data_IF_584327815514
#
_entry.id   IF_584327815514
#
_cell.length_a   1.000
_cell.length_b   1.000
_cell.length_c   1.000
_cell.angle_alpha   90.00
_cell.angle_beta   90.00
_cell.angle_gamma   90.00
#
_symmetry.space_group_name_H-M   'P 1'
#
loop_
_entity.id
_entity.type
_entity.pdbx_description
1 polymer ?
#
# COMPACT_ATOMS: atom_id res chain seq x y z
N UNK A 1 -15.75 28.69 -6.05
CA UNK A 1 -14.67 27.95 -6.69
C UNK A 1 -14.65 26.35 -6.03
N UNK A 2 -14.92 25.39 -6.41
CA UNK A 2 -14.77 23.91 -6.29
C UNK A 2 -13.31 23.64 -6.04
N UNK A 3 -12.62 24.34 -6.32
CA UNK A 3 -11.44 23.96 -6.69
C UNK A 3 -11.01 23.82 -5.42
N UNK A 4 -10.98 23.83 -4.55
CA UNK A 4 -10.25 23.16 -2.80
C UNK A 4 -10.74 21.71 -2.60
N UNK A 5 -12.05 21.73 -3.05
CA UNK A 5 -12.51 20.54 -2.59
C UNK A 5 -12.20 19.24 -3.81
N UNK A 6 -12.19 19.68 -5.02
CA UNK A 6 -12.25 18.90 -6.16
C UNK A 6 -10.21 18.19 -5.66
N UNK A 7 -9.17 19.32 -5.09
CA UNK A 7 -7.84 18.67 -4.57
C UNK A 7 -8.54 17.52 -3.94
N UNK A 8 -8.81 17.86 -2.75
CA UNK A 8 -8.71 16.90 -1.67
C UNK A 8 -9.82 15.76 -2.11
N UNK A 9 -10.49 15.55 -2.80
CA UNK A 9 -11.25 14.01 -3.50
C UNK A 9 -10.20 13.23 -4.07
N UNK A 10 -9.33 14.30 -5.12
CA UNK A 10 -8.28 13.67 -5.87
C UNK A 10 -7.23 13.00 -5.27
N UNK A 11 -7.33 13.54 -4.25
CA UNK A 11 -6.28 12.75 -3.15
C UNK A 11 -6.71 12.10 -2.44
N UNK A 12 -7.87 12.00 -1.92
CA UNK A 12 -8.84 10.78 -0.85
C UNK A 12 -8.88 9.77 -1.70
N UNK A 13 -9.19 9.66 -3.02
CA UNK A 13 -9.05 7.94 -3.44
C UNK A 13 -8.22 8.17 -4.99
N UNK A 14 -7.20 7.62 -4.96
CA UNK A 14 -6.66 7.26 -6.45
C UNK A 14 -7.47 6.56 -7.55
N UNK A 15 -7.22 6.59 -8.49
CA UNK A 15 -7.87 5.61 -9.42
C UNK A 15 -7.16 4.31 -9.29
N UNK A 16 -7.91 3.45 -10.11
CA UNK A 16 -6.97 2.28 -10.53
C UNK A 16 -6.08 2.33 -11.28
N UNK A 17 -6.15 3.25 -12.02
CA UNK A 17 -5.00 3.51 -13.06
C UNK A 17 -3.84 4.15 -12.73
N UNK A 18 -4.42 4.99 -11.74
CA UNK A 18 -2.94 5.74 -10.60
C UNK A 18 -2.41 4.49 -9.70
N UNK A 19 -3.24 3.99 -9.31
CA UNK A 19 -2.76 2.70 -8.58
C UNK A 19 -1.57 1.94 -9.48
N UNK A 20 -2.14 1.90 -10.48
CA UNK A 20 -1.39 0.54 -11.54
C UNK A 20 0.30 1.45 -11.43
N UNK A 21 0.02 2.77 -12.07
CA UNK A 21 1.55 3.51 -12.13
C UNK A 21 2.40 3.15 -11.10
N UNK A 22 1.77 3.35 -9.69
CA UNK A 22 2.31 3.16 -8.66
C UNK A 22 2.82 2.06 -8.61
N UNK A 23 2.36 1.18 -8.71
CA UNK A 23 2.64 -0.22 -8.55
C UNK A 23 3.87 -1.05 -9.60
N UNK A 24 2.96 -0.78 -10.39
CA UNK A 24 4.25 -1.58 -11.78
C UNK A 24 5.63 -1.32 -11.64
N UNK A 25 6.63 -2.65 -12.21
CA UNK A 25 7.58 -2.07 -11.75
C UNK A 25 8.25 -0.74 -13.04
N UNK A 26 8.87 -0.11 -12.37
CA UNK A 26 9.33 0.94 -12.87
C UNK A 26 9.86 0.70 -14.24
N UNK A 27 10.54 1.15 -14.74
CA UNK A 27 10.97 1.45 -16.40
C UNK A 27 12.61 1.64 -15.72
N UNK A 28 13.18 0.87 -16.12
CA UNK A 28 14.83 1.23 -16.09
C UNK A 28 15.32 2.39 -16.76
N UNK A 29 14.73 3.44 -17.07
CA UNK A 29 15.62 4.72 -17.97
C UNK A 29 16.57 4.71 -17.04
N UNK A 30 17.00 5.22 -16.04
CA UNK A 30 18.63 5.15 -15.89
C UNK A 30 19.37 3.64 -16.20
N UNK A 31 18.79 3.37 -16.37
CA UNK A 31 19.75 1.86 -16.90
C UNK A 31 20.88 2.18 -18.24
N UNK A 32 20.55 3.11 -18.86
CA UNK A 32 21.24 2.99 -19.76
C UNK A 32 22.32 4.06 -19.63
N UNK A 33 22.25 4.46 -18.64
CA UNK A 33 23.30 5.55 -18.21
C UNK A 33 24.13 4.38 -17.32
N UNK A 34 24.04 3.58 -17.01
CA UNK A 34 24.33 2.55 -15.93
C UNK A 34 25.49 1.29 -16.66
N UNK A 35 25.51 1.68 -17.79
CA UNK A 35 26.41 0.71 -18.34
C UNK A 35 27.85 1.33 -17.82
N UNK A 36 28.18 1.95 -17.84
CA UNK A 36 29.65 2.35 -16.95
C UNK A 36 29.83 2.21 -15.50
N UNK A 37 28.55 2.25 -14.84
CA UNK A 37 29.02 1.58 -13.78
C UNK A 37 28.67 0.38 -13.38
N UNK A 38 28.74 -0.71 -14.44
CA UNK A 38 27.56 -1.83 -14.26
C UNK A 38 27.77 -2.46 -12.53
N UNK A 39 28.80 -2.36 -12.66
CA UNK A 39 29.08 -3.21 -10.96
C UNK A 39 28.39 -2.90 -9.70
N UNK A 40 28.36 -1.33 -9.86
CA UNK A 40 27.95 -1.08 -8.78
C UNK A 40 26.67 -0.99 -8.60
N UNK A 41 26.27 -0.67 -10.54
CA UNK A 41 24.58 -0.35 -10.32
C UNK A 41 24.12 -1.98 -9.87
N UNK A 42 24.41 -2.87 -10.28
CA UNK A 42 24.35 -4.13 -9.73
C UNK A 42 23.43 -4.42 -8.22
N UNK A 43 24.52 -4.10 -7.27
CA UNK A 43 24.84 -4.27 -5.81
C UNK A 43 23.55 -2.81 -5.74
N UNK A 44 23.42 -1.82 -6.51
CA UNK A 44 22.27 -0.89 -6.02
C UNK A 44 20.96 -1.02 -6.33
N UNK A 45 20.84 -2.21 -7.36
CA UNK A 45 19.74 -2.46 -8.03
C UNK A 45 18.95 -3.77 -7.04
N UNK A 46 20.01 -4.46 -6.06
CA UNK A 46 19.32 -5.47 -5.47
C UNK A 46 18.47 -4.72 -4.26
N UNK A 47 19.03 -3.43 -3.98
CA UNK A 47 18.30 -3.04 -2.75
C UNK A 47 17.41 -1.73 -2.70
N UNK A 48 17.10 -1.53 -4.50
CA UNK A 48 16.19 -0.51 -4.82
C UNK A 48 14.98 -1.23 -4.23
N UNK A 49 14.40 -0.27 -4.07
CA UNK A 49 12.87 0.15 -2.87
C UNK A 49 11.80 -0.54 -4.17
N UNK A 50 11.06 -1.59 -3.82
CA UNK A 50 10.07 -2.02 -4.95
C UNK A 50 9.01 -1.12 -4.57
N UNK A 51 8.33 -1.33 -5.52
CA UNK A 51 7.52 -0.15 -6.18
C UNK A 51 6.23 -0.46 -5.06
N UNK A 52 5.60 0.86 -4.25
CA UNK A 52 4.63 0.35 -3.47
C UNK A 52 3.57 1.29 -3.67
N UNK A 53 2.48 1.22 -2.91
CA UNK A 53 1.61 2.62 -3.05
C UNK A 53 1.06 2.54 -0.68
N UNK A 54 0.48 3.80 -1.03
CA UNK A 54 -0.26 3.43 0.70
C UNK A 54 -1.78 4.09 0.30
N UNK A 55 -1.97 3.76 1.26
CA UNK A 55 -3.99 4.10 1.33
C UNK A 55 -4.16 4.37 2.71
N UNK A 56 -5.02 5.39 2.97
CA UNK A 56 -5.13 5.58 4.29
C UNK A 56 -6.91 4.47 4.37
N UNK A 57 -7.02 3.58 4.86
CA UNK A 57 -7.89 2.76 5.03
C UNK A 57 -8.51 3.28 5.91
N UNK A 58 -9.70 3.55 6.36
CA UNK A 58 -10.33 3.63 7.38
C UNK A 58 -11.35 2.27 8.30
N UNK A 59 -11.10 2.32 9.51
CA UNK A 59 -11.60 1.13 10.19
C UNK A 59 -12.58 1.23 11.33
N UNK A 60 -13.47 0.47 12.05
CA UNK A 60 -14.26 0.79 13.10
C UNK A 60 -13.39 1.01 13.95
N UNK A 61 -13.84 1.54 15.38
CA UNK A 61 -12.45 1.53 16.20
C UNK A 61 -12.58 0.29 16.98
N UNK A 62 -10.96 -0.18 17.37
CA UNK A 62 -10.69 -1.37 17.49
C UNK A 62 -11.08 -2.37 16.88
N UNK A 63 -10.76 -2.28 15.34
CA UNK A 63 -11.81 -3.27 14.78
C UNK A 63 -11.12 -3.10 13.42
N UNK A 64 -10.86 -4.37 12.70
CA UNK A 64 -10.88 -4.95 11.49
C UNK A 64 -11.48 -4.46 10.39
N UNK A 65 -12.59 -4.24 10.71
CA UNK A 65 -13.94 -3.93 9.53
C UNK A 65 -13.54 -2.86 8.89
N UNK A 66 -13.54 -2.65 7.97
CA UNK A 66 -13.06 -2.14 7.11
C UNK A 66 -14.43 -0.56 7.01
N UNK A 67 -14.40 0.72 7.33
CA UNK A 67 -15.61 1.45 7.13
C UNK A 67 -16.11 1.32 5.47
N UNK A 68 -17.39 1.95 5.58
CA UNK A 68 -17.40 1.95 3.76
C UNK A 68 -17.14 3.37 3.01
N UNK A 69 -16.60 4.40 3.49
CA UNK A 69 -15.78 5.31 3.36
C UNK A 69 -14.44 4.92 2.47
N UNK A 70 -13.99 3.47 2.88
CA UNK A 70 -12.90 3.22 2.35
C UNK A 70 -12.75 1.93 1.52
N UNK A 71 -14.28 1.63 1.41
CA UNK A 71 -14.47 0.58 0.48
C UNK A 71 -14.18 0.88 -1.29
N UNK A 72 -14.14 2.00 -1.69
CA UNK A 72 -13.82 2.14 -2.66
C UNK A 72 -12.43 2.46 -3.27
N UNK A 73 -11.58 2.72 -2.51
CA UNK A 73 -10.25 2.85 -2.63
C UNK A 73 -10.06 1.35 -2.67
N UNK A 74 -10.37 0.57 -2.10
CA UNK A 74 -10.39 -1.25 -1.83
C UNK A 74 -10.64 -1.71 -3.16
N UNK A 75 -12.08 -1.20 -3.69
CA UNK A 75 -12.49 -1.72 -5.19
C UNK A 75 -11.27 -1.18 -6.39
N UNK A 76 -11.03 -0.13 -6.08
CA UNK A 76 -9.67 0.76 -6.97
C UNK A 76 -8.60 -0.13 -6.85
N UNK A 77 -7.99 -0.55 -5.91
CA UNK A 77 -7.21 -1.27 -5.88
C UNK A 77 -6.89 -2.65 -6.42
N UNK A 78 -8.70 -3.48 -5.85
CA UNK A 78 -8.89 -4.27 -6.64
C UNK A 78 -8.76 -4.37 -8.23
N UNK A 79 -9.54 -3.16 -8.81
CA UNK A 79 -9.07 -3.47 -10.35
C UNK A 79 -7.52 -3.58 -10.89
N UNK A 80 -7.04 -2.29 -9.78
CA UNK A 80 -5.59 -2.58 -10.07
C UNK A 80 -4.62 -3.69 -10.11
N UNK A 81 -4.81 -4.40 -9.29
CA UNK A 81 -4.32 -5.47 -8.67
C UNK A 81 -4.64 -6.48 -10.27
N UNK A 82 -5.95 -6.41 -10.93
CA UNK A 82 -5.99 -7.57 -11.96
C UNK A 82 -5.82 -6.96 -13.18
N UNK A 83 -5.33 -5.67 -12.90
CA UNK A 83 -5.02 -5.56 -14.66
C UNK A 83 -3.81 -5.79 -15.57
N UNK A 84 -4.03 -5.70 -16.53
CA UNK A 84 -3.29 -6.49 -17.34
C UNK A 84 -1.47 -6.25 -16.72
N UNK A 85 -0.95 -5.62 -16.53
CA UNK A 85 0.62 -5.09 -15.78
C UNK A 85 0.59 -5.54 -14.31
N UNK A 86 -0.45 -6.24 -13.68
CA UNK A 86 -0.20 -6.40 -12.58
C UNK A 86 -0.74 -7.74 -11.83
N UNK A 87 -1.71 -8.55 -13.27
CA UNK A 87 -1.98 -9.58 -12.73
C UNK A 87 -0.94 -10.64 -12.40
N UNK A 88 -0.25 -10.64 -13.00
CA UNK A 88 0.93 -12.07 -12.36
C UNK A 88 1.52 -11.89 -11.53
N UNK A 89 1.84 -10.22 -10.50
CA UNK A 89 2.48 -9.89 -9.34
C UNK A 89 1.95 -10.75 -8.15
N UNK A 90 2.98 -10.72 -7.15
CA UNK A 90 2.63 -10.89 -5.97
C UNK A 90 2.71 -9.53 -5.16
N UNK A 91 2.14 -9.29 -4.04
CA UNK A 91 1.24 -8.17 -3.53
C UNK A 91 1.81 -8.17 -1.86
N UNK A 92 2.76 -7.44 -0.85
CA UNK A 92 2.33 -7.98 0.73
C UNK A 92 1.73 -6.82 0.47
N UNK A 93 0.70 -6.54 1.58
CA UNK A 93 -0.62 -6.23 2.29
C UNK A 93 0.17 -6.22 3.88
N UNK A 94 0.41 -4.75 4.08
CA UNK A 94 0.90 -3.93 4.97
C UNK A 94 0.09 -3.63 5.76
N UNK A 95 -0.80 -3.76 7.26
CA UNK A 95 -1.53 -3.13 8.16
C UNK A 95 -0.29 -2.27 8.88
N UNK A 96 -0.76 -0.71 9.24
CA UNK A 96 -0.20 0.02 9.58
C UNK A 96 -0.77 1.02 10.86
N UNK A 97 -0.28 1.05 12.31
CA UNK A 97 -1.09 1.91 13.10
C UNK A 97 -0.09 3.06 13.47
N UNK A 98 -0.65 4.29 13.97
CA UNK A 98 -0.33 4.99 14.93
C UNK A 98 0.57 4.45 16.26
N UNK A 99 0.74 5.24 17.13
CA UNK A 99 1.70 4.70 18.11
C UNK A 99 0.71 4.99 19.01
N UNK A 100 -0.55 5.21 19.45
CA UNK A 100 -1.15 5.18 20.03
C UNK A 100 -1.60 4.14 20.24
N UNK A 101 -1.85 3.83 22.34
CA UNK A 101 -1.97 2.42 22.66
C UNK A 101 -0.50 1.64 22.87
N UNK A 102 -0.75 0.48 23.08
CA UNK A 102 0.47 -0.69 23.47
C UNK A 102 0.83 -1.52 22.31
N UNK A 103 2.07 -1.73 22.08
CA UNK A 103 2.82 -1.51 20.90
C UNK A 103 2.27 -3.13 20.37
N UNK A 104 2.02 -4.09 20.93
CA UNK A 104 1.97 -5.81 20.79
C UNK A 104 0.45 -5.62 20.50
N UNK A 105 -0.40 -4.67 21.45
CA UNK A 105 -2.18 -4.65 20.91
C UNK A 105 -2.12 -4.53 19.07
N UNK A 106 -1.38 -3.14 18.82
CA UNK A 106 -1.19 -2.62 18.03
C UNK A 106 -0.84 -3.43 16.95
N UNK A 107 0.24 -4.01 17.29
CA UNK A 107 0.92 -5.17 15.89
C UNK A 107 -0.01 -6.32 15.60
N UNK A 108 -0.71 -6.29 16.24
CA UNK A 108 -1.78 -8.02 16.07
C UNK A 108 -3.15 -7.02 15.78
N UNK A 109 -3.57 -6.46 16.04
CA UNK A 109 -4.64 -5.23 14.70
C UNK A 109 -4.01 -5.05 13.56
N UNK A 110 -3.20 -4.51 13.51
CA UNK A 110 -2.34 -4.13 12.06
C UNK A 110 -2.39 -5.39 11.29
N UNK A 111 -2.35 -6.77 11.70
CA UNK A 111 -2.17 -7.97 11.16
C UNK A 111 -3.53 -8.73 10.80
N UNK A 112 -4.42 -8.14 11.90
CA UNK A 112 -5.51 -8.30 11.63
C UNK A 112 -6.51 -7.22 10.46
N UNK A 113 -6.34 -5.99 10.55
CA UNK A 113 -6.60 -5.25 9.04
C UNK A 113 -5.75 -5.22 8.03
N UNK A 114 -4.84 -6.08 8.00
CA UNK A 114 -3.96 -6.94 6.50
C UNK A 114 -4.85 -7.51 5.80
N UNK A 115 -5.06 -8.40 7.11
CA UNK A 115 -6.08 -9.97 6.41
C UNK A 115 -7.19 -9.39 6.18
N UNK A 116 -7.90 -8.42 6.65
CA UNK A 116 -9.40 -7.57 6.02
C UNK A 116 -9.00 -7.69 5.03
N UNK A 117 -8.07 -6.23 4.37
CA UNK A 117 -8.29 -5.89 2.97
C UNK A 117 -7.64 -6.98 1.95
N UNK A 118 -6.75 -7.68 2.61
CA UNK A 118 -6.87 -9.06 1.82
C UNK A 118 -7.99 -9.71 1.57
N UNK A 119 -9.06 -9.85 1.99
CA UNK A 119 -9.98 -10.67 2.36
C UNK A 119 -10.92 -9.66 1.01
N UNK A 120 -11.31 -8.68 1.14
CA UNK A 120 -12.12 -7.62 0.49
C UNK A 120 -11.64 -7.53 -0.80
N UNK A 121 -10.18 -7.80 -1.06
CA UNK A 121 -9.90 -7.87 -2.35
C UNK A 121 -9.83 -8.63 -3.10
N UNK A 122 -9.39 -10.41 -2.08
CA UNK A 122 -10.39 -11.51 -2.59
C UNK A 122 -11.36 -11.69 -2.89
N UNK A 123 -12.15 -11.08 -2.48
CA UNK A 123 -13.95 -11.23 -2.46
C UNK A 123 -14.07 -10.27 -4.17
N UNK A 124 -13.05 -9.52 -4.31
CA UNK A 124 -13.22 -8.65 -5.71
C UNK A 124 -12.61 -9.45 -6.84
N UNK A 125 -12.38 -10.74 -6.46
CA UNK A 125 -11.47 -11.02 -7.98
C UNK A 125 -9.85 -11.37 -8.14
N UNK A 126 -9.25 -10.80 -6.79
CA UNK A 126 -7.91 -11.02 -6.70
C UNK A 126 -7.56 -11.72 -5.96
N UNK A 127 -6.30 -12.76 -6.41
CA UNK A 127 -6.80 -14.44 -6.03
C UNK A 127 -5.43 -14.13 -4.82
N UNK A 128 -6.22 -14.62 -3.39
CA UNK A 128 -5.68 -14.97 -2.35
C UNK A 128 -4.35 -15.26 -2.17
N UNK A 129 -3.69 -16.25 -2.93
CA UNK A 129 -2.46 -16.33 -3.10
C UNK A 129 -1.33 -15.53 -3.58
N UNK A 130 -1.76 -14.68 -4.13
CA UNK A 130 -0.72 -13.63 -4.83
C UNK A 130 -0.81 -12.67 -3.62
N UNK A 131 -1.12 -12.03 -2.33
CA UNK A 131 -1.72 -11.40 -1.65
C UNK A 131 -0.92 -11.94 -0.12
N UNK A 132 -0.07 -11.28 0.36
CA UNK A 132 0.56 -11.26 1.77
C UNK A 132 0.13 -10.52 2.94
N UNK A 133 -0.30 -10.98 3.58
CA UNK A 133 -0.87 -9.56 4.61
C UNK A 133 0.29 -9.55 6.05
N UNK A 134 0.58 -8.68 5.88
CA UNK A 134 1.64 -8.28 7.07
C UNK A 134 1.70 -6.93 8.43
N UNK A 135 1.36 -7.67 9.56
CA UNK A 135 1.89 -6.61 10.18
C UNK A 135 2.72 -5.56 10.81
N UNK A 136 2.81 -4.63 10.76
CA UNK A 136 3.72 -3.82 11.01
C UNK A 136 3.61 -3.08 12.14
N UNK A 137 2.36 -2.80 13.09
CA UNK A 137 1.75 -1.98 14.10
C UNK A 137 2.45 -0.49 13.61
N UNK A 138 2.85 0.06 14.83
CA UNK A 138 3.68 1.38 14.89
C UNK A 138 5.17 1.52 14.52
N UNK A 139 5.77 0.41 14.08
CA UNK A 139 6.76 0.05 13.67
C UNK A 139 7.49 0.56 12.39
N UNK A 140 6.91 1.37 11.64
CA UNK A 140 7.12 1.82 10.79
C UNK A 140 6.44 2.89 10.06
N UNK A 141 6.57 4.17 11.04
CA UNK A 141 5.10 5.11 10.64
C UNK A 141 5.70 5.78 9.45
N UNK A 142 4.34 6.44 8.51
CA UNK A 142 5.21 7.41 7.50
C UNK A 142 5.35 8.51 7.95
N UNK A 143 4.60 8.85 8.97
CA UNK A 143 5.10 10.37 9.88
C UNK A 143 6.19 10.21 11.07
N UNK A 144 7.46 9.99 10.77
CA UNK A 144 8.24 9.62 12.06
C UNK A 144 8.42 11.03 12.87
N UNK A 145 8.19 12.18 12.58
CA UNK A 145 8.61 13.19 13.67
C UNK A 145 7.15 13.35 14.27
N UNK A 146 5.63 12.75 14.14
CA UNK A 146 4.19 12.48 14.71
C UNK A 146 4.01 11.08 14.76
N UNK A 147 4.54 10.31 15.45
CA UNK A 147 3.99 8.87 15.97
C UNK A 147 2.20 8.89 15.82
N UNK A 148 1.81 10.02 16.45
CA UNK A 148 0.63 9.76 16.44
C UNK A 148 -0.16 10.41 15.02
N UNK A 149 0.59 10.63 14.27
CA UNK A 149 -0.35 11.55 13.00
C UNK A 149 -1.23 10.34 12.22
N UNK A 150 -2.09 10.96 12.22
CA UNK A 150 -3.10 9.68 11.01
C UNK A 150 -2.55 9.33 10.40
N UNK A 151 -1.95 9.89 8.94
CA UNK A 151 -1.55 9.27 8.43
C UNK A 151 -0.43 8.01 8.71
N UNK A 152 -0.15 7.71 9.76
CA UNK A 152 0.27 6.33 9.90
C UNK A 152 -0.47 5.57 10.18
N UNK A 153 -1.80 5.47 10.26
CA UNK A 153 -2.49 4.68 10.07
C UNK A 153 -3.27 4.22 8.60
N UNK A 154 -2.73 3.57 8.17
CA UNK A 154 -2.76 3.49 6.48
C UNK A 154 -2.48 1.83 6.32
N UNK A 155 -2.71 0.98 4.79
CA UNK A 155 -2.48 -0.16 4.24
C UNK A 155 -1.22 0.41 3.18
N UNK A 156 -0.37 -0.34 3.26
CA UNK A 156 0.51 -0.04 2.11
C UNK A 156 0.67 -1.68 1.51
N UNK A 157 0.65 -1.52 0.17
CA UNK A 157 0.96 -2.75 -0.85
C UNK A 157 1.74 -2.30 -1.46
N UNK A 158 2.87 -3.85 -1.67
CA UNK A 158 3.99 -3.33 -2.20
C UNK A 158 3.95 -4.89 -3.16
N UNK A 159 4.56 -4.22 -4.38
CA UNK A 159 5.15 -5.37 -5.34
C UNK A 159 6.27 -6.07 -5.18
N UNK A 160 6.34 -7.46 -5.13
CA UNK A 160 6.91 -8.15 -4.78
C UNK A 160 8.09 -8.58 -6.03
N UNK A 161 7.40 -8.67 -6.71
CA UNK A 161 7.80 -8.93 -7.81
C UNK A 161 8.93 -7.77 -8.66
#
# INVERSE_FOLDING_TARGET
>A
MASPHSLLLAQATPSAADMVEQLKPQPSAPKTRSLRNLTVEAATNADAPKPSLSLLIQFDFNSAKVKPESHQALLNLAQALQSKELKESKFAVEGHTDAKGRADYNFKLSEQRAHAVSAVLAGHGVEIARLAPVGKGANDPANTADPLAAENRRVRVINLD
#
